data_IF_029684422088
#
_entry.id   IF_029684422088
#
_cell.length_a   1.000
_cell.length_b   1.000
_cell.length_c   1.000
_cell.angle_alpha   90.00
_cell.angle_beta   90.00
_cell.angle_gamma   90.00
#
_symmetry.space_group_name_H-M   'P 1'
#
loop_
_entity.id
_entity.type
_entity.pdbx_description
1 polymer ?
#
# COMPACT_ATOMS: atom_id res chain seq x y z
N UNK A 1 -21.56 -1.67 -9.52
CA UNK A 1 -20.55 -0.85 -9.80
C UNK A 1 -20.47 0.62 -10.44
N UNK A 2 -19.93 1.54 -9.89
CA UNK A 2 -19.63 2.85 -10.55
C UNK A 2 -18.47 2.75 -11.87
N UNK A 3 -19.24 3.60 -12.49
CA UNK A 3 -18.11 3.80 -13.75
C UNK A 3 -17.65 5.03 -13.57
N UNK A 4 -16.23 5.57 -13.29
CA UNK A 4 -15.68 6.59 -13.26
C UNK A 4 -15.75 7.52 -14.58
N UNK A 5 -15.74 8.67 -14.16
CA UNK A 5 -16.20 9.59 -15.93
C UNK A 5 -14.81 9.45 -16.23
N UNK A 6 -14.37 9.83 -17.83
CA UNK A 6 -13.46 9.69 -18.51
C UNK A 6 -12.88 11.01 -17.79
N UNK A 7 -13.41 12.00 -18.12
CA UNK A 7 -12.45 13.04 -16.99
C UNK A 7 -13.09 13.62 -15.51
N UNK A 8 -12.41 14.21 -14.46
CA UNK A 8 -12.91 14.19 -13.43
C UNK A 8 -12.70 13.42 -12.22
N UNK A 9 -13.79 13.55 -11.43
CA UNK A 9 -13.18 12.08 -9.79
C UNK A 9 -14.94 12.41 -9.40
N UNK A 10 -14.47 10.81 -8.70
CA UNK A 10 -15.66 10.67 -8.09
C UNK A 10 -15.70 10.74 -6.60
N UNK A 11 -16.51 11.08 -5.75
CA UNK A 11 -16.24 11.27 -4.42
C UNK A 11 -17.61 10.34 -3.82
N UNK A 12 -16.90 9.28 -2.83
CA UNK A 12 -17.40 8.44 -2.11
C UNK A 12 -17.57 8.27 -0.35
N UNK A 13 -18.68 8.18 -0.15
CA UNK A 13 -18.57 8.06 1.29
C UNK A 13 -19.35 7.12 1.60
N UNK A 14 -18.86 6.84 3.10
CA UNK A 14 -19.30 5.00 3.65
C UNK A 14 -19.74 5.97 5.27
N UNK A 15 -20.37 5.24 6.00
CA UNK A 15 -20.61 5.67 7.56
C UNK A 15 -21.23 7.11 7.71
N UNK A 16 -20.79 7.51 8.71
CA UNK A 16 -21.08 8.97 9.00
C UNK A 16 -21.11 10.21 7.77
N UNK A 17 -19.94 10.20 7.38
CA UNK A 17 -19.59 10.68 5.79
C UNK A 17 -20.96 10.65 4.96
N UNK A 18 -21.50 10.12 4.81
CA UNK A 18 -22.67 9.84 3.91
C UNK A 18 -23.89 11.26 4.56
N UNK A 19 -23.69 11.20 5.28
CA UNK A 19 -24.70 12.25 5.62
C UNK A 19 -24.20 13.74 4.74
N UNK A 20 -22.72 14.42 4.82
CA UNK A 20 -22.70 15.28 4.12
C UNK A 20 -22.59 15.19 2.90
N UNK A 21 -22.55 14.01 1.95
CA UNK A 21 -22.78 13.74 0.73
C UNK A 21 -24.46 13.86 0.23
N UNK A 22 -25.64 13.53 1.67
CA UNK A 22 -26.99 13.78 1.11
C UNK A 22 -27.39 15.24 1.36
N UNK A 23 -26.60 16.13 1.64
CA UNK A 23 -26.94 17.20 1.79
C UNK A 23 -26.71 17.93 0.28
N UNK A 24 -26.15 17.27 -0.35
CA UNK A 24 -25.97 17.92 -1.88
C UNK A 24 -26.67 17.55 -2.80
N UNK A 25 -27.40 18.37 -3.05
CA UNK A 25 -28.65 18.68 -4.69
C UNK A 25 -27.26 18.24 -5.87
N UNK A 26 -28.23 17.33 -6.63
CA UNK A 26 -27.68 17.43 -7.78
C UNK A 26 -27.71 18.52 -8.74
N UNK A 27 -26.80 18.88 -9.24
CA UNK A 27 -26.02 19.91 -9.98
C UNK A 27 -25.75 20.64 -9.15
N UNK A 28 -25.05 20.90 -7.89
CA UNK A 28 -24.80 21.65 -6.92
C UNK A 28 -23.12 21.92 -7.57
N UNK A 29 -22.33 22.69 -7.56
CA UNK A 29 -21.18 22.99 -7.80
C UNK A 29 -20.30 22.81 -6.09
N UNK A 30 -19.38 22.20 -6.50
CA UNK A 30 -18.00 21.91 -5.32
C UNK A 30 -16.99 22.44 -5.79
N UNK A 31 -16.22 22.71 -4.39
CA UNK A 31 -14.78 22.86 -4.95
C UNK A 31 -14.11 22.13 -3.89
N UNK A 32 -13.51 21.08 -5.15
CA UNK A 32 -12.12 20.41 -4.34
C UNK A 32 -10.80 21.41 -3.97
N UNK A 33 -10.27 21.23 -2.51
CA UNK A 33 -9.69 22.29 -2.21
C UNK A 33 -8.71 20.59 -1.45
N UNK A 34 -7.40 20.88 -1.96
CA UNK A 34 -5.99 20.16 -1.81
C UNK A 34 -5.46 20.62 -0.51
N UNK A 35 -5.28 20.35 0.59
CA UNK A 35 -4.01 20.55 1.92
C UNK A 35 -3.76 19.87 1.96
N UNK A 36 -2.12 20.06 1.91
CA UNK A 36 -1.34 19.23 2.62
C UNK A 36 -0.97 19.51 4.03
N UNK A 37 -0.95 18.57 4.86
CA UNK A 37 0.14 18.75 6.12
C UNK A 37 1.56 19.16 6.26
N UNK A 38 1.91 18.58 4.84
CA UNK A 38 3.23 18.96 5.03
C UNK A 38 3.52 19.83 3.63
N UNK A 39 3.85 20.99 3.34
CA UNK A 39 4.57 21.28 2.03
C UNK A 39 5.19 21.05 1.24
N UNK A 40 5.69 19.81 1.88
CA UNK A 40 7.10 18.96 0.81
C UNK A 40 6.32 18.00 0.19
N UNK A 41 4.87 17.75 0.14
CA UNK A 41 4.01 17.02 -0.70
C UNK A 41 3.75 17.27 -1.80
N UNK A 42 3.45 18.42 -1.77
CA UNK A 42 3.10 19.39 -3.21
C UNK A 42 3.59 18.98 -4.22
N UNK A 43 5.23 18.90 -3.93
CA UNK A 43 6.20 18.44 -5.16
C UNK A 43 6.18 16.99 -5.84
N UNK A 44 4.99 16.55 -4.50
CA UNK A 44 4.78 14.83 -5.42
C UNK A 44 3.71 14.61 -6.49
N UNK A 45 4.17 14.08 -7.77
CA UNK A 45 3.42 13.89 -9.06
C UNK A 45 2.27 12.74 -8.36
N UNK A 46 2.98 11.71 -7.39
CA UNK A 46 2.01 10.89 -6.95
C UNK A 46 2.14 10.23 -5.62
N UNK A 47 0.98 9.97 -5.37
CA UNK A 47 1.35 9.87 -3.43
C UNK A 47 -0.23 8.66 -3.69
N UNK A 48 0.66 7.60 -2.48
CA UNK A 48 -0.01 6.65 -2.27
C UNK A 48 -0.20 6.36 -0.89
N UNK A 49 -1.41 6.10 -0.22
CA UNK A 49 -1.64 6.09 1.13
C UNK A 49 -1.34 4.58 1.60
N UNK A 50 -0.25 4.10 2.46
CA UNK A 50 0.46 2.66 2.78
C UNK A 50 0.75 2.59 4.46
N UNK A 51 1.33 1.89 4.95
CA UNK A 51 1.29 1.09 6.43
C UNK A 51 1.48 -0.02 6.62
N UNK A 52 1.60 -0.11 7.82
CA UNK A 52 2.57 0.56 8.96
C UNK A 52 3.86 1.12 8.23
N UNK A 53 4.45 1.91 8.37
CA UNK A 53 6.07 2.15 8.48
C UNK A 53 6.51 1.12 8.94
N UNK A 54 8.26 0.69 8.35
CA UNK A 54 8.77 -0.22 8.86
C UNK A 54 10.09 0.14 9.17
N UNK A 55 10.42 0.94 8.57
CA UNK A 55 12.58 1.23 9.05
C UNK A 55 12.03 2.89 8.74
N UNK A 56 12.76 3.45 9.28
CA UNK A 56 13.05 4.71 9.19
C UNK A 56 14.30 5.21 9.68
N UNK A 57 15.22 5.62 8.55
CA UNK A 57 17.00 5.83 8.71
C UNK A 57 17.44 4.52 9.57
N UNK A 58 17.57 3.38 9.21
CA UNK A 58 17.70 2.08 9.63
C UNK A 58 17.36 1.55 10.97
N UNK A 59 16.63 2.22 11.58
CA UNK A 59 15.64 2.26 12.69
C UNK A 59 13.85 1.25 12.62
N UNK A 60 13.88 0.30 13.08
CA UNK A 60 12.41 -0.03 13.23
C UNK A 60 11.72 0.93 14.06
N UNK A 61 10.58 0.94 13.35
CA UNK A 61 9.56 1.84 13.53
C UNK A 61 8.62 0.58 14.77
N UNK A 62 8.46 0.98 15.69
CA UNK A 62 7.65 0.28 16.58
C UNK A 62 6.80 1.02 16.95
N UNK A 63 6.19 2.52 16.76
CA UNK A 63 5.14 3.20 17.86
C UNK A 63 4.06 2.49 16.88
N UNK A 64 2.97 2.95 17.53
CA UNK A 64 1.64 2.07 17.08
C UNK A 64 1.39 3.59 16.12
N UNK A 65 1.33 3.07 14.57
CA UNK A 65 0.18 3.65 14.00
C UNK A 65 -1.17 3.15 14.32
N UNK A 66 -2.12 3.07 14.12
CA UNK A 66 -3.33 2.66 14.44
C UNK A 66 -4.23 1.45 13.61
N UNK A 67 -3.19 0.43 13.55
CA UNK A 67 -3.49 -0.77 12.93
C UNK A 67 -4.21 -1.84 13.89
N UNK A 68 -4.99 -2.66 13.13
CA UNK A 68 -5.51 -3.82 14.25
C UNK A 68 -4.02 -4.98 14.00
N UNK A 69 -4.16 -5.35 15.05
CA UNK A 69 -3.39 -6.23 15.74
C UNK A 69 -3.49 -7.76 14.23
N UNK A 70 -5.15 -8.05 13.42
CA UNK A 70 -5.24 -9.01 13.27
C UNK A 70 -4.13 -8.31 11.73
N UNK A 71 -3.85 -7.22 11.54
CA UNK A 71 -2.72 -6.67 10.60
C UNK A 71 -1.14 -6.83 10.87
N UNK A 72 -1.03 -6.42 12.02
CA UNK A 72 0.38 -6.38 13.03
C UNK A 72 1.22 -7.49 13.25
N UNK A 73 0.09 -8.86 14.10
CA UNK A 73 0.57 -9.40 14.83
C UNK A 73 0.37 -10.69 14.12
N UNK A 74 -0.30 -11.03 12.94
CA UNK A 74 -0.88 -12.18 12.23
C UNK A 74 0.05 -12.70 11.02
N UNK A 75 0.45 -14.07 10.89
CA UNK A 75 1.42 -13.95 9.27
C UNK A 75 0.17 -13.77 8.57
N UNK A 76 0.96 -13.16 6.96
CA UNK A 76 0.09 -12.49 6.04
C UNK A 76 1.01 -12.51 4.88
N UNK A 77 0.61 -12.70 3.42
CA UNK A 77 1.25 -12.52 2.13
C UNK A 77 1.56 -11.18 2.54
N UNK A 78 2.86 -10.48 2.02
CA UNK A 78 3.35 -9.09 2.80
C UNK A 78 3.96 -8.68 1.23
N UNK A 79 3.36 -7.57 1.09
CA UNK A 79 4.33 -6.27 -0.38
C UNK A 79 4.84 -4.97 0.81
N UNK A 80 5.90 -4.69 0.73
CA UNK A 80 6.17 -3.76 0.76
C UNK A 80 7.73 -3.15 0.04
N UNK A 81 8.21 -1.79 0.13
CA UNK A 81 8.67 -1.05 -0.72
C UNK A 81 9.58 -0.57 0.57
N UNK A 82 11.24 0.02 -0.02
CA UNK A 82 12.22 0.75 0.74
C UNK A 82 13.14 1.09 -0.20
N UNK A 83 14.05 2.22 0.56
CA UNK A 83 15.06 2.55 -0.34
C UNK A 83 16.38 2.12 0.68
N UNK A 84 17.39 1.74 0.20
CA UNK A 84 19.01 1.63 0.78
C UNK A 84 19.66 3.02 1.23
N UNK A 85 21.12 2.36 1.52
CA UNK A 85 21.55 3.89 1.78
C UNK A 85 22.40 4.44 0.23
N UNK A 86 22.16 3.40 -0.59
CA UNK A 86 22.62 4.11 -2.18
C UNK A 86 21.36 4.96 -2.87
N UNK A 87 20.01 4.90 -2.06
CA UNK A 87 19.34 5.12 -2.69
C UNK A 87 18.74 4.52 -3.87
N UNK A 88 18.68 2.89 -3.64
CA UNK A 88 18.35 2.10 -4.01
C UNK A 88 17.08 1.45 -4.26
N UNK A 89 15.61 1.74 -5.32
CA UNK A 89 14.82 1.07 -4.90
C UNK A 89 14.40 -0.25 -4.38
N UNK A 90 14.11 -0.60 -3.52
CA UNK A 90 13.66 -2.26 -3.36
C UNK A 90 12.67 -2.54 -3.02
N UNK A 91 12.09 -3.50 -4.12
CA UNK A 91 10.66 -3.87 -3.84
C UNK A 91 10.04 -5.64 -3.50
N UNK A 92 9.42 -5.76 -2.74
CA UNK A 92 9.58 -6.79 -2.00
C UNK A 92 8.21 -7.67 -1.90
N UNK A 93 7.96 -9.06 -2.10
CA UNK A 93 6.46 -10.02 -1.73
C UNK A 93 6.96 -10.89 -1.56
N UNK A 94 6.40 -10.93 -0.35
CA UNK A 94 6.60 -12.35 0.39
C UNK A 94 4.90 -13.06 0.42
N UNK A 95 4.87 -14.36 -0.46
CA UNK A 95 3.94 -15.32 -0.35
C UNK A 95 3.37 -15.61 1.19
N UNK A 96 2.64 -15.98 1.36
CA UNK A 96 1.71 -16.39 2.78
C UNK A 96 0.62 -16.90 2.42
N UNK A 97 0.02 -18.01 4.16
CA UNK A 97 -1.81 -18.29 3.45
C UNK A 97 -1.46 -19.85 3.06
N UNK A 98 -0.23 -20.47 2.42
CA UNK A 98 -0.17 -21.55 2.30
C UNK A 98 1.39 -22.08 3.72
N UNK A 99 0.94 -23.31 4.23
CA UNK A 99 1.49 -24.20 5.14
C UNK A 99 2.31 -25.03 4.21
N UNK A 100 2.45 -25.51 2.99
CA UNK A 100 3.27 -25.99 2.44
C UNK A 100 4.64 -25.32 1.49
N UNK A 101 4.32 -24.28 1.33
CA UNK A 101 4.75 -23.30 0.63
C UNK A 101 5.82 -21.53 1.94
N UNK A 102 4.55 -21.10 1.87
CA UNK A 102 4.83 -20.11 2.85
C UNK A 102 3.92 -19.69 3.92
N UNK A 103 3.99 -19.56 5.41
CA UNK A 103 2.47 -18.77 5.94
C UNK A 103 2.89 -17.26 5.74
N UNK A 104 3.50 -16.84 5.35
CA UNK A 104 4.06 -15.45 5.55
C UNK A 104 4.29 -14.76 6.59
N UNK A 105 4.11 -12.99 6.60
CA UNK A 105 4.74 -12.30 8.09
C UNK A 105 4.01 -11.70 8.60
N UNK A 106 4.54 -11.90 9.88
CA UNK A 106 3.83 -10.68 11.00
C UNK A 106 4.63 -8.98 10.67
N UNK A 107 4.16 -8.03 10.67
CA UNK A 107 4.77 -6.65 10.85
C UNK A 107 6.40 -7.01 11.32
N UNK A 108 6.69 -7.07 12.35
CA UNK A 108 8.12 -7.53 13.26
C UNK A 108 8.70 -8.27 12.49
N UNK A 109 8.35 -8.89 11.73
CA UNK A 109 9.35 -10.30 10.52
C UNK A 109 9.51 -9.26 9.36
N UNK A 110 8.72 -8.65 9.46
CA UNK A 110 8.46 -8.11 7.79
C UNK A 110 9.57 -6.89 7.97
N UNK A 111 9.95 -6.07 9.25
CA UNK A 111 10.45 -4.93 9.36
C UNK A 111 12.31 -5.92 9.11
N UNK A 112 12.16 -6.74 10.42
CA UNK A 112 13.63 -7.67 9.86
C UNK A 112 14.08 -8.10 8.35
N UNK A 113 13.43 -8.46 7.93
CA UNK A 113 13.60 -9.31 6.64
C UNK A 113 13.85 -7.59 5.79
N UNK A 114 12.92 -6.58 5.63
CA UNK A 114 13.43 -5.53 5.45
C UNK A 114 14.98 -4.55 5.70
N UNK A 115 15.27 -4.79 6.61
CA UNK A 115 16.47 -4.68 7.35
C UNK A 115 17.30 -5.08 6.93
N UNK A 116 17.56 -6.26 6.80
CA UNK A 116 18.29 -7.95 6.50
C UNK A 116 18.55 -7.62 4.60
N UNK A 117 17.35 -7.05 3.82
CA UNK A 117 17.43 -6.66 2.69
C UNK A 117 18.91 -5.43 2.35
N UNK A 118 18.76 -4.71 3.81
CA UNK A 118 19.58 -3.46 3.34
C UNK A 118 18.31 -2.29 3.15
N UNK A 119 17.98 -2.45 3.63
CA UNK A 119 16.87 -1.28 3.68
C UNK A 119 17.16 0.15 4.66
N UNK A 120 17.16 1.32 4.88
CA UNK A 120 16.98 2.50 5.67
C UNK A 120 15.65 2.84 6.05
N UNK A 121 15.13 3.25 4.79
CA UNK A 121 13.53 3.25 5.25
C UNK A 121 12.88 2.53 4.43
N UNK A 122 11.71 2.21 4.74
CA UNK A 122 10.91 1.33 4.71
C UNK A 122 9.19 1.38 4.87
N UNK A 123 8.06 0.59 3.74
CA UNK A 123 6.75 0.99 4.10
C UNK A 123 5.92 -0.46 3.75
N UNK A 124 5.05 -0.74 4.39
CA UNK A 124 4.15 -2.17 4.19
C UNK A 124 3.48 -1.28 3.70
N UNK A 125 2.53 -2.45 2.30
CA UNK A 125 1.84 -1.79 1.13
C UNK A 125 1.13 -2.86 1.62
N UNK A 126 -0.79 -2.54 0.41
CA UNK A 126 -1.59 -3.66 0.90
C UNK A 126 -0.81 -5.16 0.75
N UNK A 127 -1.35 -6.25 1.49
CA UNK A 127 -0.50 -7.51 1.67
C UNK A 127 -1.97 -8.75 1.42
N UNK A 128 -1.68 -9.46 1.91
CA UNK A 128 -2.99 -10.56 1.63
C UNK A 128 -2.89 -10.85 0.32
N UNK A 129 -3.93 -11.61 -0.02
CA UNK A 129 -4.45 -11.59 -1.04
C UNK A 129 -4.17 -10.20 -2.23
N UNK A 130 -3.87 -9.71 -2.55
CA UNK A 130 -3.31 -8.06 -3.31
C UNK A 130 -1.80 -8.21 -3.18
N UNK A 131 -0.77 -9.65 -2.65
CA UNK A 131 0.59 -9.20 -3.19
C UNK A 131 0.85 -9.73 -4.41
N UNK A 132 0.97 -9.09 -5.61
CA UNK A 132 1.68 -9.76 -6.55
C UNK A 132 2.56 -8.99 -6.74
N UNK A 133 3.40 -9.83 -7.57
CA UNK A 133 4.55 -9.44 -8.49
C UNK A 133 4.88 -9.85 -9.58
N UNK A 134 4.56 -8.89 -10.50
CA UNK A 134 4.69 -9.21 -12.08
C UNK A 134 6.20 -8.73 -12.55
N UNK A 135 6.88 -9.79 -13.42
CA UNK A 135 8.02 -9.70 -13.70
C UNK A 135 8.23 -10.07 -14.95
N UNK A 136 8.42 -8.88 -16.03
CA UNK A 136 8.90 -9.52 -17.71
C UNK A 136 7.72 -10.77 -18.58
N UNK A 137 6.40 -10.60 -18.01
CA UNK A 137 5.26 -11.25 -18.14
C UNK A 137 4.94 -12.56 -17.62
N UNK A 138 5.39 -12.73 -16.84
CA UNK A 138 4.87 -13.43 -15.55
C UNK A 138 4.81 -13.23 -14.20
N UNK A 139 3.75 -14.06 -13.13
CA UNK A 139 3.60 -13.59 -11.97
C UNK A 139 4.75 -14.36 -11.31
N UNK A 140 5.50 -13.31 -10.74
CA UNK A 140 7.14 -14.03 -9.98
C UNK A 140 6.28 -14.55 -8.71
N UNK A 141 5.54 -14.92 -8.07
CA UNK A 141 5.20 -15.16 -7.01
C UNK A 141 4.22 -15.67 -6.94
N UNK A 142 3.67 -16.27 -5.70
CA UNK A 142 2.70 -17.50 -5.36
C UNK A 142 1.50 -16.72 -4.67
N UNK A 143 0.26 -15.82 -5.78
CA UNK A 143 -1.07 -15.06 -5.04
C UNK A 143 -1.46 -16.14 -4.32
N UNK A 144 -1.61 -15.46 -2.87
CA UNK A 144 -2.93 -16.34 -1.97
C UNK A 144 -3.99 -16.46 -1.91
N UNK A 145 -4.71 -15.72 -3.14
CA UNK A 145 -5.95 -16.11 -3.88
C UNK A 145 -6.13 -17.15 -5.39
N UNK A 146 -4.93 -17.73 -5.45
CA UNK A 146 -4.82 -18.70 -6.30
C UNK A 146 -4.71 -18.11 -7.67
N UNK A 147 -4.86 -17.16 -7.55
CA UNK A 147 -4.55 -15.83 -8.83
C UNK A 147 -4.46 -14.27 -8.19
N UNK A 148 -4.04 -13.48 -9.28
CA UNK A 148 -4.22 -12.08 -9.46
C UNK A 148 -5.28 -11.67 -8.92
N UNK A 149 -5.92 -11.06 -7.58
CA UNK A 149 -6.87 -10.31 -6.85
C UNK A 149 -6.84 -8.84 -8.12
N UNK A 150 -7.63 -8.45 -8.66
CA UNK A 150 -8.00 -7.00 -9.06
C UNK A 150 -8.23 -6.05 -7.69
N UNK A 151 -7.20 -4.70 -8.12
CA UNK A 151 -6.34 -4.14 -7.68
C UNK A 151 -6.99 -2.59 -7.76
N UNK A 152 -7.29 -1.72 -6.70
CA UNK A 152 -7.44 -0.55 -7.48
C UNK A 152 -6.24 0.06 -7.84
N UNK A 153 -5.07 0.03 -7.27
CA UNK A 153 -4.19 0.73 -7.89
C UNK A 153 -2.89 -0.25 -7.49
N UNK A 154 -1.81 -0.27 -8.85
CA UNK A 154 -0.15 -0.87 -8.44
C UNK A 154 0.47 0.20 -8.95
N UNK A 155 1.83 -0.24 -8.87
CA UNK A 155 2.68 0.37 -8.25
C UNK A 155 4.04 -0.61 -9.85
N UNK A 156 4.24 0.27 -11.12
CA UNK A 156 5.20 -0.31 -11.85
C UNK A 156 6.36 0.71 -12.00
N UNK A 157 7.13 -0.01 -12.34
CA UNK A 157 8.96 0.57 -12.75
C UNK A 157 8.57 0.41 -14.11
N UNK A 158 9.34 1.40 -15.34
CA UNK A 158 9.65 1.07 -16.86
C UNK A 158 11.30 1.83 -16.87
N UNK A 159 11.81 1.00 -17.40
CA UNK A 159 13.27 1.89 -18.25
C UNK A 159 12.46 2.90 -18.97
N UNK A 160 13.14 3.78 -18.93
CA UNK A 160 13.58 4.92 -20.15
C UNK A 160 13.97 4.36 -21.15
#
# INVERSE_FOLDING_TARGET
DHILPKTGFMIAARGRSKELLNELAEGSTIALEKEWANTTYSDFSHLIQAGPMLLSNGVAVTASESFNSSITEKQHPRTFVGVDASNRIIWAVMDGRDPMHSMGGTIAETRWIAKSLGMINALNLDGGGSSTLWWRGIIANKPSDGKERPVPYGITMHSK
#
